data_IF_609692578985
#
_entry.id   IF_609692578985
#
_cell.length_a   1.000
_cell.length_b   1.000
_cell.length_c   1.000
_cell.angle_alpha   90.00
_cell.angle_beta   90.00
_cell.angle_gamma   90.00
#
_symmetry.space_group_name_H-M   'P 1'
#
loop_
_entity.id
_entity.type
_entity.pdbx_description
1 polymer ?
#
# COMPACT_ATOMS: atom_id res chain seq x y z
N UNK A 1 -16.99 0.27 15.98
CA UNK A 1 -17.39 -0.44 15.05
C UNK A 1 -17.39 -0.61 13.98
N UNK A 2 -16.05 -0.97 12.95
CA UNK A 2 -15.97 -0.87 11.27
C UNK A 2 -15.03 -2.18 11.89
N UNK A 3 -15.16 -3.53 11.51
CA UNK A 3 -14.80 -4.55 11.11
C UNK A 3 -14.78 -4.20 9.51
N UNK A 4 -14.14 -3.66 8.78
CA UNK A 4 -14.01 -3.52 7.28
C UNK A 4 -12.49 -3.26 6.63
N UNK A 5 -11.81 -4.75 7.09
CA UNK A 5 -10.39 -4.40 6.91
C UNK A 5 -9.71 -4.19 5.20
N UNK A 6 -10.77 -3.47 4.29
CA UNK A 6 -10.30 -3.09 2.82
C UNK A 6 -8.84 -2.48 3.18
N UNK A 7 -8.16 -3.48 2.47
CA UNK A 7 -6.70 -2.46 2.19
C UNK A 7 -6.84 -1.14 1.85
N UNK A 8 -6.65 0.21 1.90
CA UNK A 8 -7.07 1.70 1.28
C UNK A 8 -5.38 1.87 1.78
N UNK A 9 -5.11 2.14 0.09
CA UNK A 9 -3.67 3.24 0.53
C UNK A 9 -4.04 4.06 1.51
N UNK A 10 -3.14 4.43 2.36
CA UNK A 10 -3.29 5.65 3.15
C UNK A 10 -3.01 6.93 2.99
N UNK A 11 -2.36 7.34 1.81
CA UNK A 11 -1.69 8.53 1.10
C UNK A 11 -2.99 8.80 -0.33
N UNK A 12 -3.52 8.14 -0.38
CA UNK A 12 -4.11 8.13 -2.21
C UNK A 12 -5.69 7.57 -2.13
N UNK A 13 -6.27 7.10 -0.61
CA UNK A 13 -7.52 6.74 -0.69
C UNK A 13 -7.73 5.24 -1.27
N UNK A 14 -7.08 5.03 -2.18
CA UNK A 14 -7.35 3.75 -3.27
C UNK A 14 -7.40 2.49 -3.01
N UNK A 15 -8.97 1.88 -3.31
CA UNK A 15 -8.88 0.54 -2.56
C UNK A 15 -8.01 -0.48 -3.14
N UNK A 16 -6.88 -1.00 -2.47
CA UNK A 16 -6.02 -1.99 -2.58
C UNK A 16 -7.01 -3.26 -2.79
N UNK A 17 -7.28 -3.88 -3.78
CA UNK A 17 -8.10 -5.12 -3.59
C UNK A 17 -7.38 -5.91 -4.48
N UNK A 18 -6.06 -5.98 -5.10
CA UNK A 18 -5.39 -6.80 -6.00
C UNK A 18 -3.96 -6.92 -5.36
N UNK A 19 -3.44 -8.23 -5.27
CA UNK A 19 -1.74 -8.65 -4.59
C UNK A 19 -0.90 -7.73 -5.10
N UNK A 20 -1.01 -7.12 -6.27
CA UNK A 20 -0.09 -6.36 -7.38
C UNK A 20 0.10 -4.80 -7.10
N UNK A 21 -1.21 -4.25 -6.22
CA UNK A 21 -1.36 -3.05 -5.68
C UNK A 21 -0.50 -2.84 -4.24
N UNK A 22 -0.02 -3.61 -3.24
CA UNK A 22 0.38 -3.86 -2.37
C UNK A 22 1.76 -3.07 -2.26
N UNK A 23 2.40 -2.15 -1.89
CA UNK A 23 3.23 -1.85 -1.70
C UNK A 23 4.18 -3.16 -1.06
N UNK A 24 5.74 -3.31 -1.56
CA UNK A 24 6.55 -4.31 -0.92
C UNK A 24 7.79 -3.59 -0.08
N UNK A 25 7.67 -4.17 1.35
CA UNK A 25 8.75 -3.91 2.00
C UNK A 25 9.98 -4.40 0.99
N UNK A 26 11.26 -3.76 2.03
CA UNK A 26 12.70 -4.15 1.50
C UNK A 26 13.09 -5.76 1.86
N UNK A 27 12.20 -6.36 2.42
CA UNK A 27 12.14 -7.66 3.24
C UNK A 27 11.61 -8.52 1.99
N UNK A 28 10.51 -8.04 1.23
CA UNK A 28 9.77 -8.31 0.25
C UNK A 28 8.27 -9.05 0.75
N UNK A 29 7.81 -8.48 2.38
CA UNK A 29 6.88 -8.86 2.93
C UNK A 29 5.76 -7.16 2.12
N UNK A 30 4.64 -7.45 1.96
CA UNK A 30 3.47 -6.43 1.91
C UNK A 30 3.05 -5.64 2.65
N UNK A 31 2.92 -4.51 2.26
CA UNK A 31 2.23 -3.50 3.22
C UNK A 31 1.05 -3.53 2.80
N UNK A 32 -0.13 -3.29 3.65
CA UNK A 32 -1.63 -3.56 3.75
C UNK A 32 -1.37 -1.59 3.49
N UNK A 33 -1.29 -0.58 3.55
CA UNK A 33 -1.64 0.76 4.61
C UNK A 33 -1.17 1.40 3.03
N UNK A 34 0.19 1.09 2.20
CA UNK A 34 0.65 1.46 1.07
C UNK A 34 0.42 0.70 -0.15
N UNK A 35 0.31 1.58 -1.29
CA UNK A 35 0.18 0.91 -3.01
C UNK A 35 1.62 0.92 -3.17
N UNK A 36 1.66 -0.32 -4.27
CA UNK A 36 2.70 -0.34 -4.95
C UNK A 36 3.13 1.60 -5.43
N UNK A 37 2.31 2.00 -5.88
CA UNK A 37 2.52 3.14 -6.73
C UNK A 37 2.75 4.26 -5.91
N UNK A 38 2.61 4.50 -4.53
CA UNK A 38 2.95 5.58 -3.40
C UNK A 38 4.45 5.06 -2.81
N UNK A 39 4.01 3.59 -2.66
CA UNK A 39 5.67 3.42 -2.47
C UNK A 39 6.31 1.68 -2.65
N UNK A 40 7.23 1.63 -3.55
CA UNK A 40 7.70 0.79 -3.85
C UNK A 40 9.08 0.04 -3.24
N UNK A 41 9.20 -1.13 -3.17
CA UNK A 41 10.89 -1.76 -2.25
C UNK A 41 10.95 -0.71 -0.88
N UNK A 42 10.14 -0.18 -0.15
CA UNK A 42 10.52 0.56 1.19
C UNK A 42 10.70 1.93 0.81
N UNK A 43 10.88 2.52 -0.40
CA UNK A 43 11.15 3.68 -1.67
C UNK A 43 10.00 4.41 -0.94
N UNK A 44 9.79 5.79 -0.42
CA UNK A 44 8.18 6.37 -1.40
C UNK A 44 8.68 7.30 -2.63
N UNK A 45 7.92 6.61 -3.59
CA UNK A 45 7.76 7.16 -5.58
C UNK A 45 7.33 8.46 -5.61
N UNK A 46 6.48 8.91 -4.32
CA UNK A 46 6.34 10.25 -4.31
C UNK A 46 7.11 11.17 -3.95
N UNK A 47 7.81 12.44 -5.16
CA UNK A 47 8.31 13.25 -4.42
C UNK A 47 7.23 14.27 -3.51
N UNK A 48 7.92 15.30 -2.75
CA UNK A 48 7.41 16.57 -1.89
C UNK A 48 6.19 17.02 -3.19
#
# INVERSE_FOLDING_TARGET
>A
MVASQSPVCQSCAMPMTKPGEFSTYSDGSQHDEYCTYCMQKGEFTAPD
#
